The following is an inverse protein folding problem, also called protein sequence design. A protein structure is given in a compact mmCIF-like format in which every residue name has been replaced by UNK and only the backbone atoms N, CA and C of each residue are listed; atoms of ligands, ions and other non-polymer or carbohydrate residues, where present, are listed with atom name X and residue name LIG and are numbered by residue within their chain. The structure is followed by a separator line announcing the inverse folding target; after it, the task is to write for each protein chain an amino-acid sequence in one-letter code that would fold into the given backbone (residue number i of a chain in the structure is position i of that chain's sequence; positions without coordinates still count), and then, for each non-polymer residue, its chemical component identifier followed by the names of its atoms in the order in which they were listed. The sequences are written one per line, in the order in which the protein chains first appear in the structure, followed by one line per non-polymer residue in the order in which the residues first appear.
data_IF_890306414328
#
_entry.id   IF_890306414328
#
_cell.length_a   1.000
_cell.length_b   1.000
_cell.length_c   1.000
_cell.angle_alpha   90.00
_cell.angle_beta   90.00
_cell.angle_gamma   90.00
#
_symmetry.space_group_name_H-M   'P 1'
#
loop_
_entity.id
_entity.type
_entity.pdbx_description
1 polymer ?
#
# COMPACT_ATOMS: atom_id res chain seq x y z
N UNK A 1 8.29 2.69 -10.93
CA UNK A 1 9.39 4.10 -11.03
C UNK A 1 8.25 4.58 -9.75
N UNK A 2 9.22 4.97 -8.62
CA UNK A 2 8.00 5.61 -7.64
C UNK A 2 8.35 6.98 -8.14
N UNK A 3 7.40 7.89 -8.83
CA UNK A 3 7.78 9.37 -8.45
C UNK A 3 8.17 10.49 -8.01
N UNK A 4 7.32 9.89 -7.04
CA UNK A 4 7.72 11.25 -5.39
C UNK A 4 9.38 11.02 -5.13
N UNK A 5 9.57 12.41 -4.19
CA UNK A 5 10.82 12.36 -3.71
C UNK A 5 10.95 11.49 -2.77
N UNK A 6 12.32 11.07 -2.22
CA UNK A 6 12.67 10.56 -0.73
C UNK A 6 11.64 11.97 0.38
N UNK A 7 11.43 11.23 1.24
CA UNK A 7 11.61 10.04 1.83
C UNK A 7 9.71 9.79 1.39
N UNK A 8 8.99 10.16 0.51
CA UNK A 8 7.46 10.55 0.30
C UNK A 8 7.27 8.84 -0.32
N UNK A 9 8.55 8.68 -1.22
CA UNK A 9 8.27 7.30 -2.27
C UNK A 9 8.58 5.84 -1.12
N UNK A 10 9.27 6.05 -0.04
CA UNK A 10 9.36 5.07 0.77
C UNK A 10 7.97 4.60 1.31
N UNK A 11 7.37 5.63 1.34
CA UNK A 11 5.55 4.63 2.09
C UNK A 11 5.47 3.51 1.51
N UNK A 12 4.84 2.36 1.77
CA UNK A 12 4.70 0.98 1.32
C UNK A 12 3.23 1.40 0.93
N UNK A 13 3.34 0.34 -0.62
CA UNK A 13 1.79 0.43 -0.77
C UNK A 13 1.32 -1.01 -1.35
N UNK A 14 -0.21 -1.18 -0.72
CA UNK A 14 -0.77 -2.58 -0.38
C UNK A 14 -1.71 -2.20 -1.37
N UNK A 15 -2.29 -3.60 -2.41
CA UNK A 15 -2.73 -3.39 -3.37
C UNK A 15 -3.69 -3.99 -2.75
N UNK A 16 -5.08 -3.86 -2.86
CA UNK A 16 -6.51 -4.13 -2.30
C UNK A 16 -7.38 -4.17 -3.25
N UNK A 17 -7.68 -5.70 -3.77
CA UNK A 17 -8.34 -5.61 -4.44
C UNK A 17 -9.66 -6.11 -4.12
N UNK A 18 -11.21 -5.86 -4.89
CA UNK A 18 -12.63 -6.78 -4.99
C UNK A 18 -12.62 -8.12 -6.19
N UNK A 19 -11.33 -8.22 -6.64
CA UNK A 19 -11.62 -9.35 -8.03
C UNK A 19 -9.93 -9.98 -7.86
N UNK A 20 -9.71 -11.15 -7.57
CA UNK A 20 -8.49 -11.85 -7.66
C UNK A 20 -8.73 -12.79 -8.69
N UNK A 21 -8.17 -11.92 -9.81
CA UNK A 21 -8.18 -12.76 -11.10
C UNK A 21 -6.20 -13.63 -10.91
N UNK A 22 -6.82 -14.35 -11.31
CA UNK A 22 -5.23 -15.27 -10.81
C UNK A 22 -3.85 -14.47 -10.93
N UNK A 23 -3.35 -13.57 -11.88
CA UNK A 23 -1.83 -12.45 -12.22
C UNK A 23 -2.58 -11.36 -11.15
N UNK A 24 -3.58 -10.91 -10.75
CA UNK A 24 -3.49 -9.57 -10.07
C UNK A 24 -2.82 -9.55 -9.22
N UNK A 25 -2.14 -10.50 -8.22
CA UNK A 25 -0.80 -10.58 -7.06
C UNK A 25 0.21 -10.63 -7.70
N UNK A 26 0.43 -11.11 -8.73
CA UNK A 26 2.03 -11.03 -9.33
C UNK A 26 1.92 -9.53 -10.14
N UNK A 27 0.81 -9.06 -10.69
CA UNK A 27 1.16 -7.86 -11.90
C UNK A 27 1.43 -6.86 -10.68
N UNK A 28 0.88 -6.47 -9.18
CA UNK A 28 0.77 -5.69 -8.12
C UNK A 28 2.12 -5.86 -7.63
N UNK A 29 2.94 -7.41 -7.56
CA UNK A 29 3.94 -7.44 -6.82
C UNK A 29 5.03 -6.91 -8.00
N UNK A 30 5.03 -6.97 -9.17
CA UNK A 30 6.16 -6.55 -10.40
C UNK A 30 6.11 -5.28 -10.67
N UNK A 31 5.10 -4.74 -10.27
CA UNK A 31 4.86 -2.99 -10.02
C UNK A 31 5.72 -2.26 -8.91
N UNK A 32 5.90 -3.04 -8.25
CA UNK A 32 7.01 -2.58 -6.86
C UNK A 32 5.61 -2.32 -5.51
N UNK A 33 4.64 -2.96 -5.74
CA UNK A 33 4.28 -2.89 -4.40
C UNK A 33 4.52 -3.65 -3.61
N UNK A 34 4.06 -3.26 -2.20
CA UNK A 34 4.65 -4.49 -1.22
C UNK A 34 4.01 -5.58 -0.22
N UNK A 35 2.70 -5.36 -0.39
CA UNK A 35 1.77 -6.41 -0.39
C UNK A 35 0.40 -6.54 -1.09
N UNK A 36 0.11 -7.62 -1.51
CA UNK A 36 -1.77 -7.62 -1.44
C UNK A 36 -2.62 -8.00 -0.73
N UNK A 37 -3.55 -7.76 -0.96
CA UNK A 37 -5.25 -8.37 -0.33
C UNK A 37 -6.21 -8.18 -0.78
N UNK A 38 -7.34 -9.01 -0.41
CA UNK A 38 -8.59 -9.24 -0.87
C UNK A 38 -9.66 -8.67 -0.34
N UNK A 39 -10.65 -8.55 -1.20
CA UNK A 39 -12.19 -7.94 -0.21
C UNK A 39 -12.59 -9.37 -0.39
N UNK A 40 -13.55 -9.69 0.68
CA UNK A 40 -13.23 -8.76 1.98
C UNK A 40 -12.85 -9.47 2.69
N UNK A 41 -12.23 -7.72 3.31
CA UNK A 41 -10.56 -7.67 4.18
C UNK A 41 -10.87 -8.11 5.77
N UNK A 42 -10.38 -8.68 6.65
CA UNK A 42 -10.35 -8.86 7.37
C UNK A 42 -9.32 -7.97 8.28
N UNK A 43 -9.77 -7.38 9.64
CA UNK A 43 -8.32 -6.81 10.26
C UNK A 43 -7.37 -7.13 10.65
N UNK A 44 -7.09 -8.99 11.04
CA UNK A 44 -5.92 -9.38 11.03
C UNK A 44 -5.38 -9.47 9.71
N UNK A 45 -5.46 -9.58 8.09
CA UNK A 45 -4.95 -9.12 7.60
C UNK A 45 -4.05 -8.47 7.14
N UNK A 46 -4.99 -7.16 7.37
CA UNK A 46 -4.37 -6.01 7.33
C UNK A 46 -2.97 -5.47 8.34
N UNK A 47 -3.20 -6.22 9.71
CA UNK A 47 -2.65 -6.12 10.90
C UNK A 47 -1.32 -6.93 10.32
N UNK A 48 -1.63 -7.87 10.06
CA UNK A 48 0.01 -8.97 9.41
C UNK A 48 0.61 -8.11 8.59
N UNK A 49 0.20 -7.32 7.33
CA UNK A 49 0.92 -6.78 6.80
C UNK A 49 1.56 -4.76 6.87
N UNK A 50 0.86 -4.23 8.23
CA UNK A 50 1.18 -3.02 8.53
C UNK A 50 2.45 -3.27 9.13
N UNK A 51 3.53 -2.25 9.02
CA UNK A 51 4.97 -2.48 9.63
C UNK A 51 4.36 -1.91 11.23
N UNK A 52 5.36 -2.72 12.30
CA UNK A 52 4.96 -2.34 13.51
C UNK A 52 5.22 -0.57 14.15
N UNK A 53 5.36 -0.02 13.24
CA UNK A 53 5.88 1.18 13.78
C UNK A 53 5.12 2.14 12.84
N UNK A 54 4.22 1.61 12.09
CA UNK A 54 3.30 2.49 11.02
C UNK A 54 2.20 3.63 12.22
N UNK A 55 2.87 4.40 12.76
CA UNK A 55 2.17 5.60 13.50
C UNK A 55 1.97 6.39 12.55
N UNK A 56 0.53 6.89 11.86
CA UNK A 56 0.60 7.75 10.77
C UNK A 56 1.07 9.39 11.48
N UNK A 57 2.11 10.16 11.45
CA UNK A 57 2.67 11.57 11.32
C UNK A 57 1.66 12.13 10.62
N UNK A 58 0.57 12.76 10.99
CA UNK A 58 -0.27 13.72 10.48
C UNK A 58 1.26 14.58 9.53
N UNK A 59 0.62 14.62 8.42
CA UNK A 59 1.24 15.27 7.23
C UNK A 59 0.37 16.98 6.93
N UNK A 60 1.28 17.90 7.26
CA UNK A 60 0.21 19.07 6.77
C UNK A 60 0.13 18.69 5.51
N UNK A 61 -1.40 18.76 4.78
CA UNK A 61 -2.06 18.76 3.88
C UNK A 61 -2.06 20.40 3.27
N UNK A 62 -0.55 20.70 2.37
CA UNK A 62 -0.38 21.62 1.90
C UNK A 62 -0.88 21.68 0.55
N UNK A 63 -1.76 22.01 0.05
CA UNK A 63 -2.49 22.29 -1.36
C UNK A 63 -1.71 23.70 -1.49
N UNK A 64 -1.27 23.13 -2.67
CA UNK A 64 -0.31 24.55 -3.71
C UNK A 64 -1.66 24.34 -4.68
N UNK A 65 -2.20 25.72 -4.61
CA UNK A 65 -3.43 26.36 -5.43
C UNK A 65 -2.27 27.69 -6.51
#
# INVERSE_FOLDING_TARGET
MRELPTPRSQVPIVALTADVMNDAEQRAMDAGMNAFLSKPLQKAQLEAVLPRGARTKKTPSTVVL
#
